data_IF_260499405008
#
_entry.id   IF_260499405008
#
_cell.length_a   1.000
_cell.length_b   1.000
_cell.length_c   1.000
_cell.angle_alpha   90.00
_cell.angle_beta   90.00
_cell.angle_gamma   90.00
#
_symmetry.space_group_name_H-M   'P 1'
#
loop_
_entity.id
_entity.type
_entity.pdbx_description
1 polymer ?
#
# COMPACT_ATOMS: atom_id res chain seq x y z
N UNK A 1 -16.75 -3.91 -9.87
CA UNK A 1 -17.25 -4.84 -10.86
C UNK A 1 -17.78 -6.31 -9.68
N UNK A 2 -18.63 -7.05 -10.63
CA UNK A 2 -19.15 -8.22 -9.60
C UNK A 2 -18.09 -9.42 -9.33
N UNK A 3 -17.69 -10.34 -8.82
CA UNK A 3 -16.66 -11.06 -8.65
C UNK A 3 -17.03 -12.54 -9.50
N UNK A 4 -16.48 -12.41 -11.08
CA UNK A 4 -16.76 -13.75 -11.24
C UNK A 4 -16.48 -15.31 -10.68
N UNK A 5 -17.12 -16.49 -10.97
CA UNK A 5 -16.82 -17.23 -10.10
C UNK A 5 -15.21 -17.90 -10.12
N UNK A 6 -14.45 -17.55 -10.93
CA UNK A 6 -12.77 -17.84 -11.14
C UNK A 6 -12.67 -16.53 -9.66
N UNK A 7 -12.91 -15.76 -9.52
CA UNK A 7 -11.87 -14.28 -8.57
C UNK A 7 -12.52 -14.82 -7.21
N UNK A 8 -13.96 -15.25 -7.21
CA UNK A 8 -14.53 -15.12 -5.76
C UNK A 8 -13.70 -15.62 -4.61
N UNK A 9 -12.89 -16.48 -4.38
CA UNK A 9 -12.21 -17.07 -3.36
C UNK A 9 -11.14 -16.20 -3.09
N UNK A 10 -10.10 -15.75 -4.07
CA UNK A 10 -9.30 -14.54 -3.74
C UNK A 10 -9.98 -13.21 -3.35
N UNK A 11 -11.28 -12.80 -4.22
CA UNK A 11 -11.59 -11.84 -3.75
C UNK A 11 -12.45 -11.36 -2.44
N UNK A 12 -13.11 -12.79 -1.82
CA UNK A 12 -13.72 -13.19 -0.61
C UNK A 12 -12.00 -12.39 0.21
N UNK A 13 -10.87 -12.92 0.62
CA UNK A 13 -10.10 -13.09 0.61
C UNK A 13 -9.66 -11.59 1.23
N UNK A 14 -9.25 -10.91 0.09
CA UNK A 14 -8.98 -9.56 -0.47
C UNK A 14 -9.88 -8.37 0.40
N UNK A 15 -10.91 -8.78 0.00
CA UNK A 15 -12.30 -8.28 0.62
C UNK A 15 -12.34 -8.03 2.27
N UNK A 16 -11.77 -9.01 2.70
CA UNK A 16 -11.39 -9.00 4.41
C UNK A 16 -10.66 -7.85 4.71
N UNK A 17 -8.96 -8.04 4.06
CA UNK A 17 -8.08 -7.23 4.18
C UNK A 17 -9.21 -5.46 4.36
N UNK A 18 -9.56 -5.17 2.84
CA UNK A 18 -10.00 -4.19 2.81
C UNK A 18 -10.89 -3.66 3.88
N UNK A 19 -11.86 -4.66 4.11
CA UNK A 19 -12.67 -3.47 4.72
C UNK A 19 -12.01 -3.16 6.31
N UNK A 20 -11.08 -4.25 6.94
CA UNK A 20 -10.35 -3.79 7.87
C UNK A 20 -9.47 -2.39 7.48
N UNK A 21 -9.11 -2.43 6.62
CA UNK A 21 -7.88 -1.45 6.12
C UNK A 21 -8.76 0.43 6.24
N UNK A 22 -10.39 0.29 6.33
CA UNK A 22 -11.26 1.21 6.27
C UNK A 22 -10.60 2.03 7.55
N UNK A 23 -11.36 0.99 8.83
CA UNK A 23 -11.21 1.18 10.34
C UNK A 23 -9.60 1.68 10.72
N UNK A 24 -8.96 1.17 10.25
CA UNK A 24 -7.30 1.73 10.48
C UNK A 24 -7.03 2.93 9.73
N UNK A 25 -7.40 3.13 8.65
CA UNK A 25 -7.21 4.94 7.86
C UNK A 25 -8.05 5.65 9.35
N UNK A 26 -9.49 5.66 9.47
CA UNK A 26 -10.16 6.22 10.47
C UNK A 26 -9.44 6.58 11.94
N UNK A 27 -8.21 5.44 12.20
CA UNK A 27 -7.85 5.32 13.55
C UNK A 27 -6.71 6.22 13.54
N UNK A 28 -6.30 6.02 12.29
CA UNK A 28 -4.86 6.66 11.81
C UNK A 28 -4.95 7.99 11.87
N UNK A 29 -6.08 8.23 11.62
CA UNK A 29 -6.66 9.90 11.24
C UNK A 29 -7.15 10.58 12.13
N UNK A 30 -7.24 9.64 13.06
CA UNK A 30 -8.08 10.41 14.73
C UNK A 30 -6.78 10.31 15.83
N UNK A 31 -5.83 9.58 15.51
CA UNK A 31 -4.72 9.13 16.03
C UNK A 31 -3.66 10.72 16.63
N UNK A 32 -4.06 11.23 17.67
CA UNK A 32 -3.40 12.20 18.60
C UNK A 32 -1.79 12.10 19.41
N UNK A 33 -1.71 10.85 19.57
CA UNK A 33 -0.48 10.41 19.74
C UNK A 33 -0.83 10.50 21.51
N UNK A 34 0.04 9.75 22.41
CA UNK A 34 -0.41 8.89 23.31
C UNK A 34 0.80 9.22 24.41
N UNK A 35 1.87 10.74 24.36
CA UNK A 35 2.43 11.04 25.02
C UNK A 35 2.58 11.17 26.24
N UNK A 36 1.07 10.85 26.73
CA UNK A 36 0.59 10.85 28.65
C UNK A 36 0.29 9.39 29.08
N UNK A 37 0.10 9.08 27.99
CA UNK A 37 -0.89 7.70 28.28
C UNK A 37 -0.78 6.68 27.48
N UNK A 38 0.18 6.60 27.50
CA UNK A 38 1.04 5.06 26.59
C UNK A 38 1.39 4.24 28.20
N UNK A 39 0.83 4.59 29.17
CA UNK A 39 0.67 3.95 30.54
C UNK A 39 -0.59 3.06 30.54
N UNK A 40 -1.34 3.54 29.71
CA UNK A 40 -3.02 2.64 29.54
C UNK A 40 -2.84 1.84 28.61
N UNK A 41 -2.26 1.20 27.83
CA UNK A 41 -2.21 0.26 26.79
C UNK A 41 -2.73 0.21 25.58
N UNK A 42 -3.52 1.51 25.72
CA UNK A 42 -4.65 1.83 24.36
C UNK A 42 -3.72 1.97 22.99
N UNK A 43 -2.56 2.34 23.39
CA UNK A 43 -1.60 2.60 22.19
C UNK A 43 -0.98 1.32 21.19
N UNK A 44 -0.90 0.11 22.06
CA UNK A 44 -0.38 -0.76 21.75
C UNK A 44 -1.16 -1.66 20.85
N UNK A 45 -2.35 -1.88 21.68
CA UNK A 45 -3.75 -2.59 20.47
C UNK A 45 -3.43 -2.18 19.46
N UNK A 46 -3.71 -0.36 18.94
CA UNK A 46 -3.50 -0.40 17.74
C UNK A 46 -2.12 -0.27 16.61
N UNK A 47 -1.49 -0.51 17.23
CA UNK A 47 0.19 -0.63 16.55
C UNK A 47 0.05 -1.91 16.51
N UNK A 48 -0.52 -3.21 16.79
CA UNK A 48 -0.53 -4.29 16.82
C UNK A 48 -1.35 -4.68 16.19
N UNK A 49 -2.78 -3.85 15.39
CA UNK A 49 -3.37 -4.13 14.85
C UNK A 49 -3.05 -3.46 12.84
N UNK A 50 -2.79 -2.31 13.14
CA UNK A 50 -1.71 -2.32 12.04
C UNK A 50 -0.72 -3.08 11.65
N UNK A 51 0.29 -3.76 12.37
CA UNK A 51 1.14 -4.99 11.72
C UNK A 51 0.31 -6.02 11.52
N UNK A 52 -1.12 -6.56 11.83
CA UNK A 52 -1.47 -7.91 11.62
C UNK A 52 -1.99 -7.24 10.03
N UNK A 53 -2.44 -6.10 9.96
CA UNK A 53 -3.05 -5.92 8.51
C UNK A 53 -1.91 -5.59 7.52
N UNK A 54 -0.61 -5.08 7.75
CA UNK A 54 0.87 -5.15 6.99
C UNK A 54 0.80 -7.07 6.16
N UNK A 55 0.79 -7.52 7.55
CA UNK A 55 0.62 -9.09 6.60
C UNK A 55 -0.12 -9.57 6.15
N UNK A 56 -1.24 -9.29 6.25
CA UNK A 56 -2.74 -9.31 4.89
C UNK A 56 -2.76 -8.97 4.04
N UNK A 57 -2.54 -7.53 4.00
CA UNK A 57 -1.94 -6.72 3.08
C UNK A 57 -0.75 -7.04 1.85
N UNK A 58 0.21 -8.07 2.54
CA UNK A 58 1.33 -8.24 1.59
C UNK A 58 0.73 -9.80 0.88
N UNK A 59 -0.18 -10.70 1.93
CA UNK A 59 -0.64 -11.96 1.38
C UNK A 59 -1.62 -12.40 -0.08
N UNK A 60 -2.45 -10.64 0.26
CA UNK A 60 -3.68 -10.24 -0.23
C UNK A 60 -3.37 -9.64 -1.86
N UNK A 61 -1.97 -8.87 -2.22
CA UNK A 61 -1.15 -8.47 -2.85
C UNK A 61 -0.64 -9.96 -3.85
N UNK A 62 0.14 -10.37 -2.88
CA UNK A 62 -0.03 -11.62 -3.55
C UNK A 62 -0.96 -12.70 -4.62
N UNK A 63 -1.91 -12.74 -3.77
CA UNK A 63 -3.17 -13.31 -4.61
C UNK A 63 -3.42 -12.76 -5.73
N UNK A 64 -3.52 -11.34 -5.62
CA UNK A 64 -3.69 -10.62 -6.69
C UNK A 64 -3.24 -10.35 -7.78
N UNK A 65 -1.63 -10.45 -7.79
CA UNK A 65 -0.41 -10.61 -8.59
C UNK A 65 -0.58 -12.08 -9.48
N UNK A 66 -1.03 -12.90 -8.67
CA UNK A 66 -1.25 -14.93 -9.07
C UNK A 66 -2.03 -14.70 -9.99
N UNK A 67 -3.56 -14.10 -10.43
CA UNK A 67 -4.58 -14.01 -10.25
C UNK A 67 -3.97 -13.51 -12.07
N UNK A 68 -3.81 -12.09 -12.20
CA UNK A 68 -4.06 -10.91 -12.67
C UNK A 68 -2.66 -10.47 -13.88
N UNK A 69 -1.57 -12.21 -13.24
CA UNK A 69 -0.14 -12.06 -14.28
C UNK A 69 0.01 -13.22 -14.78
N UNK A 70 -1.07 -14.41 -14.85
CA UNK A 70 -1.18 -15.93 -14.78
C UNK A 70 -1.47 -16.12 -16.78
N UNK A 71 -0.58 -16.86 -16.71
CA UNK A 71 -0.48 -17.40 -18.08
C UNK A 71 -1.46 -18.20 -18.40
N UNK A 72 -2.07 -18.32 -19.86
CA UNK A 72 -1.51 -17.28 -21.50
C UNK A 72 -2.10 -16.33 -21.10
N UNK A 73 -2.85 -15.08 -21.05
CA UNK A 73 -3.45 -14.07 -20.84
C UNK A 73 -2.17 -12.90 -20.73
N UNK A 74 -2.64 -11.80 -21.76
CA UNK A 74 -2.50 -10.72 -21.54
C UNK A 74 -2.81 -9.36 -20.86
N UNK A 75 -2.15 -8.29 -20.32
CA UNK A 75 -2.42 -7.94 -18.94
C UNK A 75 -3.46 -7.03 -19.16
N UNK A 76 -3.84 -6.30 -20.30
CA UNK A 76 -4.66 -6.00 -20.93
C UNK A 76 -6.14 -7.09 -20.37
N UNK A 77 -6.18 -8.22 -20.87
CA UNK A 77 -7.07 -9.14 -20.83
C UNK A 77 -7.38 -9.39 -19.71
N UNK A 78 -6.50 -9.15 -18.86
CA UNK A 78 -6.66 -9.43 -17.25
C UNK A 78 -7.44 -8.72 -16.62
N UNK A 79 -7.05 -7.48 -16.67
CA UNK A 79 -7.81 -6.04 -16.07
C UNK A 79 -9.05 -6.55 -16.94
N UNK A 80 -9.58 -6.80 -17.92
CA UNK A 80 -10.77 -6.75 -18.79
C UNK A 80 -11.94 -7.72 -18.27
N UNK A 81 -11.05 -9.28 -18.16
CA UNK A 81 -11.72 -10.15 -17.50
C UNK A 81 -11.78 -10.36 -15.85
N UNK A 82 -10.66 -9.87 -15.20
CA UNK A 82 -10.79 -10.28 -14.02
C UNK A 82 -11.08 -8.42 -13.02
N UNK A 83 -11.96 -7.84 -13.62
CA UNK A 83 -12.56 -6.68 -13.39
C UNK A 83 -12.87 -6.44 -11.59
N UNK A 84 -12.73 -7.03 -11.37
CA UNK A 84 -13.14 -7.28 -9.53
C UNK A 84 -11.57 -7.16 -8.93
N UNK A 85 -10.99 -8.21 -9.43
CA UNK A 85 -9.50 -8.29 -8.58
C UNK A 85 -8.55 -7.30 -9.14
N UNK A 86 -9.04 -6.43 -10.31
CA UNK A 86 -8.27 -5.20 -10.58
C UNK A 86 -8.57 -4.08 -9.90
N UNK A 87 -10.18 -3.86 -9.77
CA UNK A 87 -10.19 -2.63 -8.77
C UNK A 87 -9.81 -3.37 -7.04
N UNK A 88 -9.71 -4.44 -6.82
CA UNK A 88 -9.23 -4.23 -5.19
C UNK A 88 -7.61 -4.38 -5.47
N UNK A 89 -7.32 -4.49 -6.58
CA UNK A 89 -5.53 -4.06 -5.93
C UNK A 89 -5.24 -2.96 -6.34
N UNK A 90 -6.10 -1.85 -7.17
CA UNK A 90 -6.36 -0.87 -6.81
C UNK A 90 -6.91 0.17 -5.58
N UNK A 91 -7.75 -0.64 -5.24
CA UNK A 91 -8.21 -0.25 -3.76
C UNK A 91 -7.32 -0.81 -2.64
N UNK A 92 -6.00 -1.70 -2.34
CA UNK A 92 -4.53 -1.88 -1.62
C UNK A 92 -3.74 -0.63 -1.99
N UNK A 93 -3.46 -0.46 -3.39
CA UNK A 93 -2.48 0.76 -3.66
C UNK A 93 -3.24 1.96 -2.39
N UNK A 94 -4.48 2.71 -3.13
CA UNK A 94 -5.08 3.42 -2.85
C UNK A 94 -5.39 3.67 -1.09
N UNK A 95 -5.49 3.01 -0.50
CA UNK A 95 -5.52 2.61 1.27
C UNK A 95 -3.54 2.74 1.78
N UNK A 96 -2.62 2.02 0.85
CA UNK A 96 -1.36 1.69 1.01
C UNK A 96 -1.02 3.50 1.09
N UNK A 97 -1.15 4.04 -0.12
CA UNK A 97 -0.72 5.82 -0.10
C UNK A 97 -1.18 6.62 0.92
N UNK A 98 -2.62 6.08 0.82
CA UNK A 98 -3.40 7.14 2.35
C UNK A 98 -2.95 6.88 3.87
N UNK A 99 -1.98 5.80 4.24
CA UNK A 99 -1.80 5.30 5.15
C UNK A 99 -0.64 6.09 5.12
N UNK A 100 0.09 6.05 4.32
CA UNK A 100 1.70 6.30 4.39
C UNK A 100 1.81 8.29 4.34
N UNK A 101 0.75 9.00 3.82
CA UNK A 101 0.69 10.33 3.64
C UNK A 101 0.15 10.69 5.32
N UNK A 102 -0.80 10.34 5.66
CA UNK A 102 -1.44 10.51 7.16
C UNK A 102 -0.19 9.79 7.93
N UNK A 103 0.65 9.14 8.07
CA UNK A 103 2.07 8.24 8.99
C UNK A 103 2.85 9.49 8.47
N UNK A 104 3.23 9.76 7.31
CA UNK A 104 4.43 11.14 6.96
C UNK A 104 3.67 12.37 7.84
N UNK A 105 2.98 12.81 8.06
CA UNK A 105 2.47 13.98 8.83
C UNK A 105 2.06 13.55 10.01
N UNK A 106 2.08 12.57 10.36
CA UNK A 106 1.95 12.58 12.26
C UNK A 106 3.17 11.79 12.57
N UNK A 107 4.40 12.45 13.09
CA UNK A 107 5.48 11.87 13.75
C UNK A 107 5.16 11.32 15.05
N UNK A 108 4.14 11.67 16.01
CA UNK A 108 3.88 11.26 16.72
C UNK A 108 3.97 9.42 17.09
N UNK A 109 3.33 8.75 16.28
CA UNK A 109 3.54 7.32 16.05
C UNK A 109 4.87 6.77 16.58
N UNK A 110 5.79 7.10 15.56
CA UNK A 110 7.25 6.79 15.88
C UNK A 110 7.79 7.43 17.28
N UNK A 111 7.40 8.47 17.75
CA UNK A 111 7.96 8.64 19.16
C UNK A 111 7.24 7.62 20.58
N UNK A 112 6.07 7.41 20.47
CA UNK A 112 4.89 6.70 21.09
C UNK A 112 5.52 5.45 21.38
N UNK A 113 5.81 4.68 20.02
CA UNK A 113 6.77 3.42 20.12
C UNK A 113 7.58 3.12 19.86
N UNK A 114 8.70 4.48 20.18
CA UNK A 114 9.84 4.23 20.45
C UNK A 114 10.40 4.57 22.24
N UNK A 115 8.68 5.90 22.79
CA UNK A 115 8.70 5.27 24.38
C UNK A 115 8.58 3.98 24.97
N UNK A 116 7.59 3.45 23.84
CA UNK A 116 7.27 1.98 24.50
C UNK A 116 8.30 1.24 24.47
N UNK A 117 9.38 0.85 23.42
CA UNK A 117 9.96 0.18 23.17
C UNK A 117 10.98 0.24 24.80
N UNK A 118 11.33 1.59 25.00
CA UNK A 118 12.38 2.43 26.30
C UNK A 118 11.47 1.30 27.40
N UNK A 119 10.60 1.84 27.81
CA UNK A 119 10.00 1.48 28.74
C UNK A 119 9.63 0.11 29.18
N UNK A 120 9.20 -0.96 28.00
CA UNK A 120 9.28 -2.37 27.88
C UNK A 120 11.02 -2.97 28.38
N UNK A 121 11.53 -2.06 27.52
CA UNK A 121 13.35 -2.94 27.99
C UNK A 121 13.72 -2.79 29.18
N UNK A 122 13.18 -1.41 30.45
CA UNK A 122 13.22 -1.29 31.47
C UNK A 122 12.17 -2.27 32.95
N UNK A 123 11.27 -2.48 31.74
CA UNK A 123 10.29 -3.12 33.14
C UNK A 123 10.57 -4.47 33.02
N UNK A 124 11.69 -5.27 31.95
CA UNK A 124 12.22 -6.21 31.86
C UNK A 124 13.51 -6.54 33.05
N UNK A 125 14.09 -5.35 32.59
CA UNK A 125 15.69 -5.64 33.79
C UNK A 125 15.04 -5.60 35.07
N UNK A 126 13.84 -4.49 35.38
CA UNK A 126 13.31 -4.55 36.64
C UNK A 126 12.35 -5.81 37.19
N UNK A 127 12.60 -7.04 36.12
CA UNK A 127 11.78 -7.76 36.72
C UNK A 127 10.26 -7.80 37.24
N UNK A 128 9.81 -6.74 36.63
CA UNK A 128 8.34 -6.27 36.88
C UNK A 128 7.35 -7.18 36.06
N UNK A 129 6.74 -8.19 36.42
CA UNK A 129 5.37 -8.77 35.39
C UNK A 129 4.61 -8.00 34.74
N UNK A 130 4.80 -8.64 33.07
CA UNK A 130 4.34 -7.78 32.56
C UNK A 130 2.78 -8.03 32.67
N UNK A 131 1.97 -7.14 33.07
CA UNK A 131 0.45 -7.67 33.14
C UNK A 131 0.08 -7.30 31.64
N UNK A 132 -0.19 -8.48 30.96
CA UNK A 132 -1.33 -8.04 29.39
C UNK A 132 -1.05 -9.72 28.58
N UNK A 133 -1.95 -9.85 27.65
CA UNK A 133 -1.90 -11.12 27.32
C UNK A 133 -0.69 -10.61 25.50
N UNK A 134 -0.46 -9.31 25.34
CA UNK A 134 -0.50 -8.42 24.36
C UNK A 134 1.08 -8.18 24.32
N UNK A 135 1.86 -8.81 25.01
CA UNK A 135 3.30 -8.06 24.98
C UNK A 135 3.90 -8.25 23.37
N UNK A 136 4.14 -7.65 23.32
CA UNK A 136 5.18 -7.22 21.86
C UNK A 136 6.90 -8.11 22.25
N UNK A 137 6.64 -9.06 21.76
CA UNK A 137 8.34 -9.66 21.43
C UNK A 137 9.57 -8.63 21.24
N UNK A 138 10.30 -9.10 21.55
CA UNK A 138 11.64 -8.18 20.55
C UNK A 138 11.90 -8.13 19.73
N UNK A 139 11.48 -9.41 18.35
CA UNK A 139 11.44 -9.57 17.55
C UNK A 139 10.69 -8.79 16.91
N UNK A 140 9.42 -8.91 17.01
CA UNK A 140 8.00 -8.05 16.58
C UNK A 140 8.36 -6.18 17.07
N UNK A 141 8.88 -6.23 17.85
CA UNK A 141 9.12 -4.33 18.33
C UNK A 141 10.75 -4.06 17.14
N UNK A 142 11.02 -5.03 17.04
CA UNK A 142 11.90 -4.58 16.51
C UNK A 142 11.83 -4.69 14.49
N UNK A 143 10.91 -5.56 14.52
CA UNK A 143 10.47 -5.14 12.84
C UNK A 143 9.34 -4.10 12.94
N UNK A 144 8.45 -3.67 13.51
CA UNK A 144 7.57 -2.36 13.94
C UNK A 144 8.68 -1.42 13.70
N UNK A 145 9.98 -1.25 14.95
CA UNK A 145 10.59 -0.15 14.52
C UNK A 145 11.57 -0.02 13.23
N UNK A 146 11.65 -0.58 12.39
CA UNK A 146 12.00 -1.02 11.08
C UNK A 146 10.87 -0.26 9.93
N UNK A 147 9.83 -0.98 9.83
CA UNK A 147 8.62 -0.42 9.58
C UNK A 147 7.97 0.81 9.63
N UNK A 148 7.85 1.77 10.51
CA UNK A 148 7.71 3.13 11.21
C UNK A 148 8.63 4.17 10.83
N UNK A 149 10.26 3.55 10.90
CA UNK A 149 11.02 4.16 9.96
C UNK A 149 11.71 4.65 8.48
N UNK A 150 10.39 3.95 8.10
CA UNK A 150 10.26 4.55 6.53
C UNK A 150 9.30 5.38 6.13
N UNK A 151 9.82 6.35 5.16
CA UNK A 151 8.83 6.92 5.19
C UNK A 151 7.40 7.13 4.44
N UNK A 152 7.57 5.81 3.67
CA UNK A 152 6.68 5.18 2.72
C UNK A 152 6.18 4.03 3.44
N UNK A 153 5.92 3.60 4.87
CA UNK A 153 6.03 2.56 5.12
C UNK A 153 5.33 0.85 4.50
N UNK A 154 3.97 1.35 4.34
CA UNK A 154 3.12 0.50 3.66
C UNK A 154 3.45 0.27 2.26
N UNK A 155 4.25 1.14 1.31
CA UNK A 155 4.64 0.98 0.01
C UNK A 155 6.46 0.49 0.01
N UNK A 156 6.74 0.66 1.46
CA UNK A 156 7.68 -0.61 0.77
C UNK A 156 7.41 -1.83 1.56
N UNK A 157 6.39 -2.50 1.85
CA UNK A 157 5.84 -3.46 2.10
C UNK A 157 5.16 -3.97 0.83
N UNK A 158 4.32 -3.22 -0.02
CA UNK A 158 4.04 -3.45 -1.22
C UNK A 158 5.04 -3.83 -2.46
N UNK A 159 5.97 -2.68 -2.44
CA UNK A 159 7.42 -3.40 -2.73
C UNK A 159 8.10 -4.25 -3.06
N UNK A 160 8.56 -4.25 -1.71
CA UNK A 160 9.30 -5.99 -1.37
C UNK A 160 8.40 -7.45 -1.40
N UNK A 161 6.98 -7.08 -1.08
CA UNK A 161 5.99 -8.10 -1.53
C UNK A 161 5.98 -8.49 -3.05
N UNK A 162 6.03 -7.56 -3.97
CA UNK A 162 5.79 -7.72 -5.40
C UNK A 162 7.35 -8.13 -5.92
N UNK A 163 8.25 -7.39 -5.44
CA UNK A 163 9.37 -8.09 -5.63
C UNK A 163 9.99 -9.53 -5.35
N UNK A 164 9.61 -9.81 -4.11
CA UNK A 164 9.34 -10.92 -3.38
C UNK A 164 8.30 -12.33 -4.36
N UNK A 165 7.04 -11.90 -4.92
CA UNK A 165 6.18 -12.39 -5.98
C UNK A 165 7.44 -13.05 -7.18
N UNK A 166 7.74 -11.89 -7.91
CA UNK A 166 8.49 -11.93 -8.93
C UNK A 166 9.92 -13.20 -8.82
N UNK A 167 10.20 -13.28 -7.86
CA UNK A 167 11.44 -13.98 -7.23
C UNK A 167 11.23 -15.07 -7.42
N UNK A 168 9.55 -15.48 -6.83
CA UNK A 168 9.02 -16.85 -6.29
C UNK A 168 8.66 -17.73 -7.46
N UNK A 169 8.54 -16.53 -8.13
CA UNK A 169 7.69 -17.57 -9.56
C UNK A 169 8.69 -17.49 -11.13
N UNK A 170 9.94 -18.00 -10.98
CA UNK A 170 10.39 -18.08 -11.62
C UNK A 170 10.29 -18.96 -13.44
N UNK A 171 8.94 -19.83 -13.36
CA UNK A 171 8.54 -19.77 -14.25
C UNK A 171 7.41 -19.30 -15.05
N UNK A 172 6.81 -17.65 -14.74
CA UNK A 172 6.17 -16.47 -14.65
C UNK A 172 7.16 -15.48 -15.83
N UNK A 173 7.07 -15.52 -16.65
CA UNK A 173 7.71 -13.95 -17.36
C UNK A 173 7.49 -12.77 -16.59
N UNK A 174 8.52 -12.11 -15.84
CA UNK A 174 8.70 -11.08 -15.51
C UNK A 174 7.46 -9.71 -15.93
N UNK A 175 7.88 -10.14 -17.64
CA UNK A 175 7.13 -8.88 -18.18
C UNK A 175 5.41 -8.95 -18.20
N UNK A 176 4.30 -10.47 -17.50
CA UNK A 176 3.58 -10.45 -17.18
C UNK A 176 2.90 -9.92 -15.50
N UNK A 177 3.87 -9.34 -14.62
CA UNK A 177 3.84 -8.78 -13.76
C UNK A 177 4.60 -7.24 -14.28
N UNK A 178 5.37 -6.55 -14.66
CA UNK A 178 5.59 -5.18 -14.95
C UNK A 178 4.66 -4.59 -15.80
N UNK A 179 4.16 -5.57 -16.91
CA UNK A 179 3.42 -5.10 -18.25
C UNK A 179 1.67 -4.74 -17.47
N UNK A 180 1.31 -6.00 -16.62
CA UNK A 180 0.02 -5.44 -15.65
C UNK A 180 0.02 -3.65 -14.55
N UNK A 181 1.18 -3.88 -14.02
CA UNK A 181 1.84 -2.65 -13.53
C UNK A 181 1.68 -1.19 -14.33
N UNK A 182 2.39 -1.70 -15.77
CA UNK A 182 2.62 -0.38 -16.68
C UNK A 182 1.11 -0.26 -17.28
N UNK A 183 0.48 -1.37 -17.43
CA UNK A 183 -0.84 -0.93 -17.94
C UNK A 183 -1.84 -0.42 -16.97
N UNK A 184 -1.75 -0.33 -16.06
CA UNK A 184 -2.50 0.04 -14.97
C UNK A 184 -2.06 1.69 -14.75
N UNK A 185 -0.96 1.92 -14.89
CA UNK A 185 -0.22 2.99 -14.64
C UNK A 185 -1.04 3.57 -15.99
N UNK A 186 -0.96 3.55 -17.21
CA UNK A 186 -1.44 3.79 -18.18
C UNK A 186 -2.68 4.07 -18.53
N UNK A 187 -3.86 3.64 -17.92
CA UNK A 187 -5.38 3.63 -17.55
C UNK A 187 -5.35 4.34 -16.77
N UNK A 188 -4.55 4.63 -15.56
CA UNK A 188 -5.10 5.49 -14.74
C UNK A 188 -4.68 7.42 -15.11
N UNK A 189 -3.40 7.46 -16.02
CA UNK A 189 -3.02 8.74 -16.85
C UNK A 189 -3.94 9.01 -17.51
N UNK A 190 -4.15 7.59 -19.00
CA UNK A 190 -5.25 8.20 -19.76
C UNK A 190 -6.38 8.53 -19.13
N UNK A 191 -6.77 8.63 -18.43
CA UNK A 191 -8.49 8.32 -17.45
C UNK A 191 -8.05 9.84 -16.91
N UNK A 192 -7.17 10.57 -16.44
CA UNK A 192 -6.73 11.63 -15.68
C UNK A 192 -6.53 12.84 -16.57
N UNK A 193 -5.75 12.56 -17.83
CA UNK A 193 -4.98 13.34 -18.83
C UNK A 193 -6.49 13.60 -19.71
N UNK A 194 -7.37 13.06 -20.37
CA UNK A 194 -8.19 12.88 -21.17
C UNK A 194 -9.78 13.50 -20.98
N UNK A 195 -9.41 15.33 -21.59
CA UNK A 195 -10.78 15.53 -20.44
C UNK A 195 -12.17 14.80 -21.08
N UNK A 196 -12.43 14.23 -21.66
CA UNK A 196 -13.61 13.42 -22.11
C UNK A 196 -14.11 12.09 -20.96
N UNK A 197 -13.07 11.76 -20.35
CA UNK A 197 -12.61 11.19 -19.61
C UNK A 197 -12.95 11.55 -18.44
N UNK A 198 -12.05 12.53 -18.20
CA UNK A 198 -12.09 13.04 -16.71
C UNK A 198 -13.77 13.72 -16.45
N UNK A 199 -13.58 14.51 -17.85
CA UNK A 199 -15.61 14.98 -17.11
C UNK A 199 -16.54 14.18 -16.68
N UNK A 200 -16.38 13.05 -17.16
CA UNK A 200 -17.23 11.52 -16.12
C UNK A 200 -17.04 11.46 -14.88
N UNK A 201 -15.88 12.21 -14.26
CA UNK A 201 -15.57 12.29 -13.07
C UNK A 201 -17.04 13.14 -12.45
N UNK A 202 -17.55 12.54 -10.99
CA UNK A 202 -18.07 13.24 -10.63
C UNK A 202 -17.76 14.18 -9.37
N UNK A 203 -16.97 12.91 -8.85
CA UNK A 203 -16.48 13.57 -7.52
C UNK A 203 -14.74 13.24 -7.39
N UNK A 204 -14.17 14.49 -6.88
CA UNK A 204 -12.58 14.54 -6.72
C UNK A 204 -11.76 13.56 -6.10
N UNK A 205 -12.68 12.64 -4.98
CA UNK A 205 -12.25 11.27 -4.91
C UNK A 205 -11.65 10.67 -5.92
N UNK A 206 -12.85 10.36 -7.07
CA UNK A 206 -11.92 9.61 -7.68
C UNK A 206 -10.63 10.12 -8.67
N UNK A 207 -10.79 11.36 -8.94
CA UNK A 207 -9.06 11.78 -9.01
C UNK A 207 -7.82 11.31 -8.57
N UNK A 208 -8.22 11.38 -7.16
CA UNK A 208 -7.45 11.48 -5.99
C UNK A 208 -7.09 10.02 -5.91
N UNK A 209 -8.24 9.00 -6.06
CA UNK A 209 -7.81 7.78 -6.05
C UNK A 209 -7.26 6.98 -7.21
N UNK A 210 -7.52 7.60 -8.49
CA UNK A 210 -6.55 7.47 -9.77
C UNK A 210 -4.85 7.66 -9.61
N UNK A 211 -4.70 8.83 -8.77
CA UNK A 211 -3.62 9.70 -8.84
C UNK A 211 -2.69 8.77 -7.78
N UNK A 212 -3.09 8.07 -6.70
CA UNK A 212 -2.35 7.47 -6.04
C UNK A 212 -2.38 5.69 -6.42
N UNK A 213 -3.14 5.83 -6.86
CA UNK A 213 -3.04 3.99 -7.57
C UNK A 213 -1.97 4.32 -9.38
N UNK A 214 -2.03 5.37 -9.58
CA UNK A 214 -1.05 6.06 -10.71
C UNK A 214 0.86 5.52 -9.88
N UNK A 215 0.28 6.66 -9.06
CA UNK A 215 1.93 6.30 -8.44
C UNK A 215 2.07 5.50 -7.99
N UNK A 216 1.47 4.58 -6.94
CA UNK A 216 1.44 3.01 -6.06
C UNK A 216 2.12 2.35 -7.33
N UNK A 217 1.81 2.12 -8.53
CA UNK A 217 2.04 0.90 -9.64
C UNK A 217 3.52 1.21 -9.88
N UNK A 218 3.87 2.98 -10.29
CA UNK A 218 5.07 3.67 -11.14
C UNK A 218 5.69 2.71 -9.93
N UNK A 219 5.84 3.01 -8.41
CA UNK A 219 6.93 2.95 -7.75
C UNK A 219 7.24 1.19 -7.69
N UNK A 220 5.94 0.37 -7.23
CA UNK A 220 5.74 -0.91 -7.61
C UNK A 220 6.67 -1.51 -9.25
N UNK A 221 6.56 -0.98 -10.08
CA UNK A 221 7.13 -1.08 -11.52
C UNK A 221 8.69 -0.81 -11.29
N UNK A 222 9.26 0.26 -10.76
CA UNK A 222 10.21 0.78 -10.97
C UNK A 222 11.42 -0.41 -10.08
N UNK A 223 10.53 -0.74 -9.10
CA UNK A 223 11.54 -1.50 -7.56
C UNK A 223 11.45 -3.06 -8.50
N UNK A 224 10.58 -3.35 -9.54
CA UNK A 224 10.51 -4.81 -9.83
C UNK A 224 11.24 -4.65 -11.58
N UNK A 225 11.02 -4.01 -11.99
CA UNK A 225 11.69 -3.86 -13.77
C UNK A 225 12.90 -3.57 -13.70
N UNK A 226 13.83 -4.40 -14.43
CA UNK A 226 15.03 -5.06 -14.63
C UNK A 226 15.77 -3.01 -14.78
N UNK A 227 15.13 -2.44 -15.39
CA UNK A 227 15.72 -0.77 -15.98
C UNK A 227 15.31 0.11 -15.47
N UNK A 228 14.23 -0.57 -13.98
CA UNK A 228 13.33 0.43 -13.35
C UNK A 228 12.30 1.48 -14.62
N UNK A 229 11.79 2.51 -13.87
CA UNK A 229 10.65 3.22 -14.44
C UNK A 229 10.89 4.48 -15.45
N UNK A 230 12.12 4.97 -15.03
CA UNK A 230 12.82 5.68 -15.44
C UNK A 230 13.78 5.72 -17.05
N UNK A 231 14.07 4.44 -17.04
CA UNK A 231 14.79 4.13 -18.38
C UNK A 231 14.14 4.45 -19.45
N UNK A 232 14.55 4.78 -20.79
CA UNK A 232 14.41 5.34 -21.90
C UNK A 232 13.24 3.60 -22.81
N UNK A 233 13.43 2.85 -22.05
CA UNK A 233 13.03 1.66 -22.87
C UNK A 233 12.15 1.50 -21.75
N UNK A 234 11.30 2.12 -20.39
CA UNK A 234 10.41 1.56 -19.70
C UNK A 234 8.77 2.02 -20.29
N UNK A 235 7.90 1.29 -20.03
CA UNK A 235 6.26 1.31 -20.70
C UNK A 235 6.11 2.28 -20.27
N UNK A 236 6.40 2.64 -18.92
CA UNK A 236 6.12 3.91 -17.98
C UNK A 236 5.69 5.33 -18.88
N UNK A 237 5.07 6.19 -19.24
CA UNK A 237 5.00 7.20 -19.58
C UNK A 237 5.16 8.18 -18.77
N UNK A 238 6.67 8.50 -17.80
CA UNK A 238 6.66 9.03 -16.50
C UNK A 238 6.61 10.10 -16.62
N UNK A 239 7.07 11.18 -17.79
CA UNK A 239 6.74 12.65 -18.07
C UNK A 239 4.82 12.73 -17.88
N UNK A 240 4.54 12.19 -18.60
CA UNK A 240 2.84 12.14 -18.33
C UNK A 240 2.63 12.07 -17.03
N UNK A 241 3.28 10.75 -17.05
CA UNK A 241 2.42 10.45 -15.31
C UNK A 241 2.58 11.98 -14.14
N UNK A 242 4.13 12.63 -14.30
CA UNK A 242 4.40 14.01 -13.60
C UNK A 242 3.78 14.93 -14.20
N UNK A 243 3.52 15.43 -15.45
CA UNK A 243 2.61 16.43 -16.12
C UNK A 243 1.42 16.20 -15.01
N UNK A 244 0.40 14.67 -14.92
CA UNK A 244 -0.62 14.93 -14.44
C UNK A 244 -0.72 15.33 -13.01
N UNK A 245 0.51 14.73 -12.52
CA UNK A 245 0.46 15.29 -10.82
C UNK A 245 0.79 16.49 -10.80
N UNK A 246 1.26 17.43 -11.49
CA UNK A 246 1.66 18.99 -11.67
C UNK A 246 0.18 19.63 -11.99
N UNK A 247 -0.36 19.25 -12.59
CA UNK A 247 -1.56 19.68 -12.53
C UNK A 247 -2.75 19.78 -11.86
N UNK A 248 -2.26 18.90 -10.41
CA UNK A 248 -3.60 19.33 -9.64
C UNK A 248 -3.10 20.06 -8.60
N UNK A 249 -4.03 20.80 -7.86
CA UNK A 249 -3.71 21.62 -6.93
C UNK A 249 -2.18 20.79 -6.31
N UNK A 250 -1.40 21.95 -5.56
CA UNK A 250 0.06 21.36 -5.02
C UNK A 250 -0.16 20.91 -3.89
N UNK A 251 -1.00 20.87 -2.75
CA UNK A 251 -1.38 20.69 -1.71
C UNK A 251 -1.71 19.28 -1.67
N UNK A 252 -2.99 18.78 -2.59
CA UNK A 252 -3.13 17.35 -2.59
C UNK A 252 -2.16 16.57 -3.09
N UNK A 253 -1.03 16.68 -4.09
CA UNK A 253 -0.37 15.98 -4.92
C UNK A 253 1.33 15.72 -3.78
N UNK A 254 1.42 16.67 -3.31
CA UNK A 254 2.32 17.05 -2.58
C UNK A 254 3.22 15.58 -1.79
N UNK A 255 2.65 15.01 -0.89
CA UNK A 255 2.71 13.54 -0.42
C UNK A 255 3.47 12.50 -1.53
N UNK A 256 2.49 12.64 -2.71
CA UNK A 256 2.66 11.51 -3.70
C UNK A 256 3.87 11.90 -4.77
N UNK A 257 3.81 13.34 -4.85
CA UNK A 257 5.55 13.69 -5.36
C UNK A 257 6.95 13.84 -4.41
N UNK A 258 6.56 13.27 -3.46
CA UNK A 258 7.28 13.27 -2.29
C UNK A 258 7.52 11.46 -2.64
N UNK A 259 6.60 10.47 -2.95
CA UNK A 259 6.99 9.31 -2.92
C UNK A 259 7.61 8.55 -4.18
N UNK A 260 7.81 9.45 -5.40
CA UNK A 260 8.38 9.60 -6.46
C UNK A 260 9.71 9.56 -6.06
#
# INVERSE_FOLDING_TARGET
>A
AQPTESEKEIYNQVNVVLKDAEGILEDLQSYRGAGHEIRESYPLGFLLLIQGLVFENEAALRGLLGALTSTPYSPTQHLEREQALAKQFAEILHFTLRFDELKMTNPAIQNDFSYYRRTLSRMRINNVPAEGENEVNNELANRMSLFYAEATPMLKTLSDATTKFVSENKNLPIENTTDCLSTMASVCRVMLETPEYRSRFTNEETVSFCLRVMVGVIILYDHVHPVGAFAKTSKIDMKGCIKVLKDQPPNSVEGLLNAL
#
